data_IF_980800432962
#
_entry.id   IF_980800432962
#
_cell.length_a   1.000
_cell.length_b   1.000
_cell.length_c   1.000
_cell.angle_alpha   90.00
_cell.angle_beta   90.00
_cell.angle_gamma   90.00
#
_symmetry.space_group_name_H-M   'P 1'
#
loop_
_entity.id
_entity.type
_entity.pdbx_description
1 polymer ?
#
# COMPACT_ATOMS: atom_id res chain seq x y z
N UNK A 1 -1.31 25.51 -27.70
CA UNK A 1 -2.94 25.63 -28.00
C UNK A 1 -3.21 26.88 -28.52
N UNK A 2 -3.77 26.47 -29.25
CA UNK A 2 -4.56 26.68 -30.87
C UNK A 2 -5.53 26.60 -31.21
N UNK A 3 -7.07 27.09 -30.50
CA UNK A 3 -8.45 26.77 -30.94
C UNK A 3 -8.41 27.64 -32.57
N UNK A 4 -9.43 26.67 -33.29
CA UNK A 4 -10.03 27.57 -34.66
C UNK A 4 -11.10 26.63 -35.03
N UNK A 5 -12.43 27.19 -34.51
CA UNK A 5 -13.70 26.66 -34.55
C UNK A 5 -14.00 26.55 -35.99
N UNK A 6 -14.55 25.50 -37.09
CA UNK A 6 -15.25 26.06 -38.42
C UNK A 6 -16.90 25.34 -38.02
N UNK A 7 -17.59 26.26 -39.19
CA UNK A 7 -18.54 26.09 -39.52
C UNK A 7 -19.00 25.48 -40.58
N UNK A 8 -20.42 25.12 -41.21
CA UNK A 8 -21.15 25.33 -41.82
C UNK A 8 -20.76 24.16 -42.87
N UNK A 9 -21.99 23.27 -43.47
CA UNK A 9 -22.87 23.29 -44.70
C UNK A 9 -23.67 22.25 -44.56
N UNK A 10 -24.68 23.28 -44.34
CA UNK A 10 -26.56 22.87 -44.57
C UNK A 10 -26.74 22.08 -45.70
N UNK A 11 -27.09 21.10 -45.85
CA UNK A 11 -27.96 20.46 -47.33
C UNK A 11 -29.43 19.78 -47.16
N UNK A 12 -30.40 20.66 -47.54
CA UNK A 12 -31.42 20.20 -47.72
C UNK A 12 -31.66 19.68 -49.24
N UNK A 13 -32.39 18.39 -48.60
CA UNK A 13 -33.13 17.75 -49.77
C UNK A 13 -34.58 17.26 -49.05
N UNK A 14 -34.96 17.98 -50.02
CA UNK A 14 -36.95 17.02 -50.06
C UNK A 14 -36.96 16.80 -51.49
N UNK A 15 -37.25 15.02 -50.94
CA UNK A 15 -37.88 14.32 -52.18
C UNK A 15 -39.30 13.83 -51.61
N UNK A 16 -40.30 13.79 -52.87
CA UNK A 16 -41.71 13.62 -52.02
C UNK A 16 -41.90 11.89 -52.73
N UNK A 17 -43.39 11.19 -51.82
CA UNK A 17 -43.96 10.19 -52.21
C UNK A 17 -42.97 8.64 -51.97
N UNK A 18 -43.81 7.69 -51.27
CA UNK A 18 -44.62 6.77 -52.31
C UNK A 18 -45.36 6.15 -50.65
N UNK A 19 -46.61 6.26 -50.80
CA UNK A 19 -47.88 5.49 -50.17
C UNK A 19 -47.44 3.88 -50.14
N UNK A 20 -47.43 3.22 -48.63
CA UNK A 20 -46.92 1.71 -48.82
C UNK A 20 -46.82 1.75 -47.06
N UNK A 21 -48.14 1.27 -46.49
CA UNK A 21 -47.90 0.53 -45.51
C UNK A 21 -47.70 -0.72 -45.16
N UNK A 22 -46.34 -1.10 -44.86
CA UNK A 22 -45.89 -2.45 -44.47
C UNK A 22 -46.49 -3.13 -43.42
N UNK A 23 -47.14 -4.17 -43.26
CA UNK A 23 -47.88 -4.92 -42.16
C UNK A 23 -46.88 -4.85 -40.92
N UNK A 24 -47.80 -4.82 -39.99
CA UNK A 24 -46.71 -4.82 -38.69
C UNK A 24 -46.08 -5.44 -38.27
N UNK A 25 -45.17 -5.49 -37.81
CA UNK A 25 -43.94 -6.57 -37.63
C UNK A 25 -44.35 -6.88 -36.18
N UNK A 26 -43.93 -7.91 -35.67
CA UNK A 26 -44.36 -8.14 -34.64
C UNK A 26 -43.13 -7.73 -33.36
N UNK A 27 -43.78 -7.18 -32.57
CA UNK A 27 -42.48 -6.49 -31.68
C UNK A 27 -41.38 -7.24 -30.87
N UNK A 28 -40.17 -7.12 -31.77
CA UNK A 28 -39.02 -7.52 -31.18
C UNK A 28 -38.69 -6.48 -29.84
N UNK A 29 -38.70 -7.43 -28.62
CA UNK A 29 -38.69 -6.96 -27.36
C UNK A 29 -36.87 -6.77 -27.90
N UNK A 30 -36.08 -5.59 -28.00
CA UNK A 30 -34.96 -5.51 -27.71
C UNK A 30 -34.67 -5.55 -26.15
N UNK A 31 -33.94 -6.59 -25.80
CA UNK A 31 -33.89 -6.84 -24.18
C UNK A 31 -32.29 -5.75 -24.38
N UNK A 32 -32.26 -4.76 -24.74
CA UNK A 32 -31.26 -3.91 -23.87
C UNK A 32 -30.20 -5.14 -22.73
N UNK A 33 -29.22 -5.47 -22.88
CA UNK A 33 -28.42 -5.92 -21.90
C UNK A 33 -28.21 -4.69 -20.93
N UNK A 34 -28.19 -4.96 -19.23
CA UNK A 34 -28.26 -4.24 -18.43
C UNK A 34 -26.84 -3.92 -18.69
N UNK A 35 -26.70 -2.38 -18.93
CA UNK A 35 -24.88 -1.50 -19.45
C UNK A 35 -24.41 -1.91 -17.86
N UNK A 36 -23.38 -2.69 -17.82
CA UNK A 36 -21.96 -3.27 -16.45
C UNK A 36 -21.62 -1.52 -16.59
N UNK A 37 -22.57 -0.98 -16.33
CA UNK A 37 -21.19 0.22 -15.64
C UNK A 37 -19.81 -0.49 -15.49
N UNK A 38 -18.78 0.29 -15.52
CA UNK A 38 -17.18 -0.15 -15.55
C UNK A 38 -17.07 -0.37 -13.89
N UNK A 39 -16.54 -2.15 -13.84
CA UNK A 39 -16.69 -2.62 -12.71
C UNK A 39 -15.39 -1.75 -12.47
N UNK A 40 -15.55 -1.63 -11.07
CA UNK A 40 -14.96 -1.09 -9.69
C UNK A 40 -13.41 -2.20 -9.77
N UNK A 41 -12.40 -1.07 -9.84
CA UNK A 41 -11.31 -1.87 -9.50
C UNK A 41 -11.64 -3.32 -8.54
N UNK A 42 -11.16 -4.53 -8.52
CA UNK A 42 -10.97 -5.53 -8.18
C UNK A 42 -11.11 -5.33 -6.37
N UNK A 43 -11.65 -5.34 -6.12
CA UNK A 43 -12.22 -5.69 -4.57
C UNK A 43 -11.05 -6.60 -3.65
N UNK A 44 -10.54 -7.91 -4.07
CA UNK A 44 -9.33 -8.45 -3.23
C UNK A 44 -8.73 -7.59 -3.56
N UNK A 45 -7.80 -7.38 -4.99
CA UNK A 45 -6.87 -6.41 -5.48
C UNK A 45 -6.95 -5.41 -4.21
N UNK A 46 -7.54 -4.58 -4.04
CA UNK A 46 -8.01 -3.28 -2.90
C UNK A 46 -7.59 -3.50 -2.03
N UNK A 47 -8.10 -5.02 -1.09
CA UNK A 47 -8.38 -5.12 0.42
C UNK A 47 -6.68 -5.54 0.29
N UNK A 48 -6.03 -6.51 -0.25
CA UNK A 48 -4.61 -6.83 -0.01
C UNK A 48 -4.06 -5.92 -0.68
N UNK A 49 -4.24 -4.75 -0.92
CA UNK A 49 -3.14 -3.50 -1.16
C UNK A 49 -3.22 -2.74 -0.15
N UNK A 50 -4.23 -2.36 0.27
CA UNK A 50 -4.76 -1.70 1.48
C UNK A 50 -4.18 -2.67 2.73
N UNK A 51 -4.09 -4.03 3.13
CA UNK A 51 -3.22 -4.67 3.64
C UNK A 51 -1.73 -4.39 3.89
N UNK A 52 -1.27 -4.82 2.83
CA UNK A 52 -0.05 -4.30 2.23
C UNK A 52 0.84 -3.28 2.84
N UNK A 53 0.26 -1.95 2.68
CA UNK A 53 0.66 -0.81 2.63
C UNK A 53 0.10 -0.19 4.23
N UNK A 54 -1.03 -0.91 4.89
CA UNK A 54 -1.33 -0.44 6.14
C UNK A 54 -0.63 -1.10 7.28
N UNK A 55 0.27 -2.45 6.92
CA UNK A 55 1.46 -2.71 7.36
C UNK A 55 2.75 -2.06 7.67
N UNK A 56 3.03 -1.83 6.47
CA UNK A 56 3.70 -0.88 6.02
C UNK A 56 3.93 0.27 6.54
N UNK A 57 3.10 1.05 6.28
CA UNK A 57 2.76 2.80 6.60
C UNK A 57 2.57 3.29 8.28
N UNK A 58 1.49 2.01 8.88
CA UNK A 58 1.66 1.57 9.82
C UNK A 58 2.60 1.48 11.03
N UNK A 59 3.49 0.89 10.72
CA UNK A 59 5.28 1.22 10.96
C UNK A 59 5.65 2.27 10.90
N UNK A 60 5.92 2.94 10.02
CA UNK A 60 6.15 4.37 10.05
C UNK A 60 5.49 5.14 10.47
N UNK A 61 4.29 5.56 10.53
CA UNK A 61 3.52 6.00 11.65
C UNK A 61 3.56 5.90 12.97
N UNK A 62 3.50 4.79 13.38
CA UNK A 62 3.96 3.95 14.75
C UNK A 62 5.36 4.45 14.71
N UNK A 63 6.49 4.29 14.22
CA UNK A 63 7.46 5.13 14.58
C UNK A 63 8.03 6.56 14.74
N UNK A 64 7.26 7.19 13.41
CA UNK A 64 6.83 8.73 13.53
C UNK A 64 6.52 9.37 14.98
N UNK A 65 5.21 8.59 15.54
CA UNK A 65 4.61 9.17 16.30
C UNK A 65 5.43 8.99 17.77
N UNK A 66 5.72 7.90 17.97
CA UNK A 66 7.04 7.71 19.09
C UNK A 66 8.07 8.77 18.98
N UNK A 67 8.87 8.62 18.04
CA UNK A 67 9.65 9.79 17.33
C UNK A 67 8.92 11.28 18.29
N UNK A 68 8.07 11.80 17.43
CA UNK A 68 7.80 12.82 18.17
C UNK A 68 7.50 13.10 19.64
N UNK A 69 7.18 12.11 20.12
CA UNK A 69 7.00 12.11 21.57
C UNK A 69 8.14 12.17 22.42
N UNK A 70 9.39 11.69 22.23
CA UNK A 70 10.70 12.01 23.05
C UNK A 70 11.31 12.66 23.20
N UNK A 71 12.00 13.58 24.21
CA UNK A 71 12.81 14.55 24.15
C UNK A 71 14.03 14.71 23.37
N UNK A 72 14.22 16.11 22.60
CA UNK A 72 15.47 15.98 21.88
C UNK A 72 16.54 16.55 23.65
N UNK A 73 18.19 15.86 23.26
CA UNK A 73 18.93 16.15 24.12
C UNK A 73 18.85 15.23 25.15
N UNK A 74 18.10 14.35 25.06
CA UNK A 74 17.69 13.00 26.25
C UNK A 74 19.22 12.15 26.23
N UNK A 75 19.65 11.80 27.53
CA UNK A 75 20.96 11.05 27.90
C UNK A 75 20.35 10.05 27.20
N UNK A 76 21.11 8.90 26.48
CA UNK A 76 20.88 7.62 25.90
C UNK A 76 21.46 6.56 27.53
N UNK A 77 20.32 6.80 28.71
CA UNK A 77 20.57 5.47 29.59
C UNK A 77 20.37 4.17 28.93
N UNK A 78 20.66 2.99 29.87
CA UNK A 78 20.82 1.48 29.63
C UNK A 78 18.83 1.54 29.86
N UNK A 79 17.99 2.17 30.42
CA UNK A 79 17.27 1.95 30.40
C UNK A 79 16.27 1.99 29.51
N UNK A 80 16.46 3.40 29.04
CA UNK A 80 15.82 3.96 27.92
C UNK A 80 16.05 3.51 26.90
N UNK A 81 17.28 2.94 26.41
CA UNK A 81 17.54 1.76 25.19
C UNK A 81 17.05 0.62 25.08
N UNK A 82 16.86 0.26 26.64
CA UNK A 82 16.22 -1.36 26.33
C UNK A 82 14.70 -1.10 26.04
N UNK A 83 13.98 0.03 26.81
CA UNK A 83 12.20 0.41 26.20
C UNK A 83 12.30 0.55 25.05
N UNK A 84 13.35 1.46 24.40
CA UNK A 84 13.14 1.83 22.89
C UNK A 84 13.03 0.37 21.84
N UNK A 85 14.65 -0.46 22.27
CA UNK A 85 14.39 -1.59 21.67
C UNK A 85 12.97 -2.32 21.68
N UNK A 86 12.83 -2.36 22.94
CA UNK A 86 11.28 -3.05 23.28
C UNK A 86 10.27 -2.89 21.88
N UNK A 87 9.80 -0.98 22.14
CA UNK A 87 9.21 -0.56 21.58
C UNK A 87 9.01 -0.88 20.06
N UNK A 88 10.45 -0.68 19.17
CA UNK A 88 11.00 -1.31 18.05
C UNK A 88 10.86 -3.17 18.08
N UNK A 89 10.94 -3.98 18.82
CA UNK A 89 10.58 -4.91 18.72
C UNK A 89 9.07 -5.03 18.12
N UNK A 90 8.32 -4.54 18.91
CA UNK A 90 6.96 -4.56 18.83
C UNK A 90 6.17 -4.09 17.88
N UNK A 91 7.06 -2.72 17.30
CA UNK A 91 6.43 -2.09 16.16
C UNK A 91 6.10 -2.96 14.88
N UNK A 92 8.01 -3.84 14.51
CA UNK A 92 7.88 -4.63 13.37
C UNK A 92 7.38 -6.15 13.75
N UNK A 93 7.46 -6.45 14.64
CA UNK A 93 6.40 -7.84 15.15
C UNK A 93 5.61 -7.24 14.69
N UNK A 94 4.50 -6.20 14.59
CA UNK A 94 3.08 -5.95 14.19
C UNK A 94 2.77 -5.90 12.77
N UNK A 95 4.09 -5.72 11.83
CA UNK A 95 4.26 -5.50 11.02
C UNK A 95 4.11 -7.21 10.03
N UNK A 96 5.20 -8.07 10.84
CA UNK A 96 5.44 -9.37 10.21
C UNK A 96 3.99 -9.92 10.71
N UNK A 97 3.41 -9.80 11.76
CA UNK A 97 2.16 -10.43 11.90
C UNK A 97 0.88 -10.00 11.03
N UNK A 98 0.60 -8.66 10.61
CA UNK A 98 0.05 -8.24 9.94
C UNK A 98 0.36 -8.68 8.33
N UNK A 99 1.46 -8.31 7.56
CA UNK A 99 1.44 -9.26 6.42
C UNK A 99 1.63 -10.72 6.53
N UNK A 100 1.88 -11.17 7.45
CA UNK A 100 1.28 -12.98 7.18
C UNK A 100 0.01 -13.30 7.48
N UNK A 101 -0.52 -12.48 8.18
CA UNK A 101 -2.21 -12.63 8.39
C UNK A 101 -2.96 -12.09 6.78
N UNK A 102 -2.21 -11.21 5.55
CA UNK A 102 -3.03 -11.25 3.92
C UNK A 102 -2.77 -12.60 3.95
N UNK A 103 -3.97 -12.87 2.81
CA UNK A 103 -4.28 -13.78 2.24
C UNK A 103 -2.84 -13.66 0.71
N UNK A 104 -2.96 -14.86 -0.31
CA UNK A 104 -2.18 -14.94 -1.24
C UNK A 104 -2.66 -13.58 -1.79
N UNK A 105 -1.58 -13.60 -2.81
CA UNK A 105 -1.64 -12.20 -3.49
C UNK A 105 -2.27 -12.42 -4.64
N UNK A 106 -3.65 -11.14 -5.15
CA UNK A 106 -4.39 -11.71 -6.59
C UNK A 106 -3.03 -10.62 -7.61
N UNK A 107 -1.88 -9.85 -6.98
CA UNK A 107 -1.07 -9.19 -8.28
C UNK A 107 -0.25 -10.48 -7.93
N UNK A 108 0.56 -10.35 -9.56
CA UNK A 108 1.39 -11.30 -9.95
C UNK A 108 3.18 -10.94 -9.10
N UNK A 109 3.95 -12.13 -8.80
CA UNK A 109 4.62 -11.81 -7.91
C UNK A 109 4.57 -11.20 -6.69
N UNK A 110 3.58 -10.36 -6.29
CA UNK A 110 3.44 -9.81 -4.54
C UNK A 110 3.43 -10.47 -3.81
N UNK A 111 3.19 -11.80 -4.14
CA UNK A 111 3.26 -12.97 -2.79
C UNK A 111 4.78 -12.51 -2.59
N UNK A 112 5.88 -12.51 -3.45
CA UNK A 112 7.06 -12.74 -3.42
C UNK A 112 8.08 -11.69 -2.47
N UNK A 113 7.29 -9.93 -2.96
CA UNK A 113 6.93 -9.17 -2.26
C UNK A 113 7.15 -9.00 -0.82
N UNK A 114 5.83 -9.33 -0.32
CA UNK A 114 5.14 -9.81 0.95
C UNK A 114 6.19 -10.67 1.51
N UNK A 115 6.48 -11.76 0.95
CA UNK A 115 8.12 -12.62 1.76
C UNK A 115 9.29 -11.69 2.29
N UNK A 116 9.70 -10.88 1.20
CA UNK A 116 11.01 -9.90 1.41
C UNK A 116 10.28 -8.93 2.57
N UNK A 117 9.29 -8.09 2.72
CA UNK A 117 8.61 -7.35 3.79
C UNK A 117 8.83 -8.27 4.88
N UNK A 118 7.95 -9.28 5.03
CA UNK A 118 7.68 -10.16 6.16
C UNK A 118 9.80 -10.29 6.60
N UNK A 119 10.40 -10.82 5.84
CA UNK A 119 12.02 -10.93 6.13
C UNK A 119 12.68 -9.98 6.82
N UNK A 120 12.31 -8.56 6.20
CA UNK A 120 13.20 -7.76 6.61
C UNK A 120 12.50 -7.02 7.93
N UNK A 121 11.46 -7.03 7.85
CA UNK A 121 10.77 -6.70 9.09
C UNK A 121 10.85 -7.68 10.37
N UNK A 122 11.05 -8.70 10.25
CA UNK A 122 11.40 -9.96 11.11
C UNK A 122 12.98 -9.74 11.36
N UNK A 123 13.71 -9.60 10.79
CA UNK A 123 15.17 -9.21 10.68
C UNK A 123 15.47 -8.39 12.02
N UNK A 124 14.66 -7.14 11.93
CA UNK A 124 14.49 -5.61 12.59
C UNK A 124 14.12 -5.90 13.65
N UNK A 125 12.75 -6.83 14.01
CA UNK A 125 12.38 -7.14 15.15
C UNK A 125 13.46 -7.97 16.27
N UNK A 126 13.85 -9.07 15.58
CA UNK A 126 14.81 -9.82 16.07
C UNK A 126 15.90 -9.10 16.72
N UNK A 127 16.91 -8.27 15.92
CA UNK A 127 18.20 -7.89 16.28
C UNK A 127 17.32 -6.92 17.51
N UNK A 128 16.21 -5.91 17.17
CA UNK A 128 15.80 -5.35 18.72
C UNK A 128 15.75 -6.27 19.53
N UNK A 129 14.82 -7.10 19.66
CA UNK A 129 15.18 -8.01 20.92
C UNK A 129 16.45 -8.53 21.09
N UNK A 130 17.02 -9.19 20.73
CA UNK A 130 18.53 -9.60 20.60
C UNK A 130 19.30 -8.50 21.57
N UNK A 131 19.29 -7.35 21.46
CA UNK A 131 20.08 -6.11 21.52
C UNK A 131 18.86 -5.96 22.94
N UNK A 132 18.18 -5.77 22.93
CA UNK A 132 17.43 -5.54 24.78
C UNK A 132 17.58 -6.77 25.97
N UNK A 133 17.34 -8.04 25.17
CA UNK A 133 18.17 -9.18 25.64
C UNK A 133 19.53 -9.36 26.31
N UNK A 134 20.42 -8.92 26.11
CA UNK A 134 21.80 -8.83 26.03
C UNK A 134 21.84 -7.48 27.08
N UNK A 135 20.83 -6.39 26.81
CA UNK A 135 21.04 -4.99 27.81
C UNK A 135 20.60 -5.46 29.22
N UNK A 136 19.55 -6.92 29.22
CA UNK A 136 19.04 -7.10 30.40
C UNK A 136 20.13 -8.23 30.90
N UNK A 137 20.83 -9.25 30.15
CA UNK A 137 21.93 -9.95 30.76
C UNK A 137 22.94 -9.23 31.33
N UNK A 138 23.38 -7.84 30.84
CA UNK A 138 24.45 -7.25 31.18
C UNK A 138 24.75 -5.76 30.49
N UNK A 139 24.99 -4.65 31.29
CA UNK A 139 25.37 -3.47 30.94
C UNK A 139 26.94 -2.96 30.75
N UNK A 140 27.66 -3.84 30.65
CA UNK A 140 28.68 -3.27 30.22
C UNK A 140 28.88 -2.71 28.80
N UNK A 141 29.94 -2.03 28.62
CA UNK A 141 29.90 -1.12 27.36
C UNK A 141 29.60 -2.03 26.06
N UNK A 142 30.36 -2.94 25.79
CA UNK A 142 30.00 -4.01 25.06
C UNK A 142 28.65 -4.79 24.75
N UNK A 143 27.49 -4.70 25.59
CA UNK A 143 26.32 -4.87 25.82
C UNK A 143 25.98 -3.80 25.16
N UNK A 144 26.01 -2.48 25.68
CA UNK A 144 25.53 -0.84 25.19
C UNK A 144 25.93 -0.46 23.68
N UNK A 145 27.44 -1.10 23.23
CA UNK A 145 27.65 -1.09 21.62
C UNK A 145 26.66 -2.04 21.11
N UNK A 146 26.76 -3.16 21.42
CA UNK A 146 25.46 -4.05 21.00
C UNK A 146 24.41 -3.86 20.64
N UNK A 147 23.44 -3.15 21.65
CA UNK A 147 22.34 -2.72 21.76
C UNK A 147 22.16 -1.59 20.65
N UNK A 148 23.03 -0.65 20.58
CA UNK A 148 23.14 0.76 19.61
C UNK A 148 23.57 0.24 18.32
N UNK A 149 24.25 -0.66 17.94
CA UNK A 149 24.05 -1.43 16.56
C UNK A 149 23.06 -2.36 16.62
N UNK A 150 21.91 -2.83 17.24
CA UNK A 150 20.74 -3.07 17.44
C UNK A 150 19.80 -1.73 16.61
N UNK A 151 19.80 -0.78 17.53
CA UNK A 151 19.08 0.22 17.19
C UNK A 151 19.59 0.27 15.39
N UNK A 152 20.76 0.55 14.61
CA UNK A 152 20.63 0.74 13.75
C UNK A 152 20.08 -0.53 12.80
N UNK A 153 19.74 -1.52 13.07
CA UNK A 153 19.39 -2.33 12.45
C UNK A 153 17.69 -2.40 12.47
N UNK A 154 17.04 -2.09 13.41
CA UNK A 154 15.60 -1.28 13.91
C UNK A 154 15.05 -0.18 12.58
N UNK A 155 16.01 0.80 12.02
CA UNK A 155 15.92 1.64 11.53
C UNK A 155 15.99 1.36 9.90
N UNK A 156 16.04 0.32 9.61
CA UNK A 156 16.77 -0.54 8.22
C UNK A 156 15.59 -0.54 7.19
N UNK A 157 13.92 -0.89 8.19
CA UNK A 157 12.80 -0.78 7.57
C UNK A 157 12.45 0.60 6.96
N UNK A 158 12.78 1.43 7.73
CA UNK A 158 12.32 2.92 7.36
C UNK A 158 12.79 3.25 5.98
N UNK A 159 14.60 2.77 6.31
CA UNK A 159 15.94 3.46 4.88
C UNK A 159 15.61 3.03 3.75
N UNK A 160 15.24 1.55 3.85
CA UNK A 160 15.80 0.41 2.82
C UNK A 160 14.37 -0.08 2.54
N UNK A 161 12.59 0.38 2.84
CA UNK A 161 11.70 -0.64 2.43
C UNK A 161 11.31 -0.04 1.29
N UNK A 162 11.75 -0.70 0.07
CA UNK A 162 11.47 0.24 -1.09
C UNK A 162 9.80 0.62 -0.91
N UNK A 163 9.57 1.76 -2.38
CA UNK A 163 8.69 2.05 -2.62
C UNK A 163 7.88 1.04 -3.29
N UNK A 164 6.61 0.43 -2.47
CA UNK A 164 5.72 -0.45 -3.18
C UNK A 164 5.29 -0.41 -4.32
N UNK A 165 4.73 0.59 -5.23
CA UNK A 165 4.11 0.71 -6.14
C UNK A 165 5.33 -0.05 -7.26
N UNK A 166 6.21 0.63 -7.74
CA UNK A 166 7.41 0.08 -8.61
C UNK A 166 8.00 -1.61 -7.89
N UNK A 167 7.87 -1.65 -6.74
CA UNK A 167 8.10 -3.28 -6.05
C UNK A 167 6.95 -4.39 -6.57
N UNK A 168 5.80 -3.38 -6.47
CA UNK A 168 4.60 -4.48 -6.89
C UNK A 168 4.01 -4.58 -8.56
N UNK A 169 5.39 -3.88 -9.18
CA UNK A 169 4.73 -3.43 -10.58
C UNK A 169 2.93 -3.08 -10.52
N UNK A 170 2.55 -1.88 -10.39
CA UNK A 170 1.64 -1.28 -9.98
C UNK A 170 1.89 -0.38 -11.01
N UNK A 171 1.68 -0.92 -12.59
CA UNK A 171 1.64 -0.23 -13.69
C UNK A 171 0.47 0.06 -14.71
N UNK A 172 -0.28 -1.26 -14.89
CA UNK A 172 -1.92 -1.49 -15.60
C UNK A 172 -2.49 -0.19 -14.68
N UNK A 173 -3.73 0.09 -15.62
CA UNK A 173 -4.71 0.85 -15.57
C UNK A 173 -5.82 0.27 -13.88
N UNK A 174 -5.67 -0.91 -14.19
CA UNK A 174 -6.49 -1.73 -13.03
C UNK A 174 -5.67 -1.90 -12.03
N UNK A 175 -4.72 -1.75 -11.95
CA UNK A 175 -3.81 -1.93 -10.85
C UNK A 175 -3.34 -1.10 -9.74
N UNK A 176 -3.38 0.19 -11.19
CA UNK A 176 -3.09 1.46 -10.48
C UNK A 176 -4.79 2.24 -9.37
N UNK A 177 -5.72 2.21 -10.54
CA UNK A 177 -7.29 2.32 -9.68
C UNK A 177 -7.46 1.72 -8.43
N UNK A 178 -7.45 0.33 -8.80
CA UNK A 178 -6.88 -0.82 -7.01
C UNK A 178 -6.35 0.39 -6.08
N UNK A 179 -5.08 0.35 -6.50
CA UNK A 179 -4.44 1.24 -5.37
C UNK A 179 -4.56 2.92 -4.81
N UNK A 180 -4.96 3.40 -5.66
CA UNK A 180 -5.79 4.13 -5.26
C UNK A 180 -7.18 4.29 -4.32
N UNK A 181 -7.61 3.07 -4.51
CA UNK A 181 -8.78 3.17 -3.69
C UNK A 181 -8.33 2.24 -2.61
N UNK A 182 -7.38 1.84 -2.11
CA UNK A 182 -6.39 1.21 -1.27
C UNK A 182 -6.07 2.11 -0.12
N UNK A 183 -6.83 2.70 0.89
CA UNK A 183 -6.97 3.98 1.52
C UNK A 183 -5.67 4.03 2.37
N UNK A 184 -5.28 3.04 2.62
CA UNK A 184 -3.94 2.86 3.58
C UNK A 184 -2.66 3.16 2.41
N UNK A 185 -2.61 2.97 1.55
CA UNK A 185 -1.82 3.58 0.33
C UNK A 185 -1.09 4.83 0.13
N UNK A 186 -2.19 5.78 0.71
CA UNK A 186 -1.81 6.57 1.08
C UNK A 186 -0.47 6.92 1.89
N UNK A 187 0.64 7.49 1.37
CA UNK A 187 1.85 7.97 2.33
C UNK A 187 1.05 9.20 3.80
N UNK A 188 1.75 8.22 5.25
CA UNK A 188 1.30 8.49 5.89
C UNK A 188 1.94 10.27 6.00
N UNK A 189 0.84 11.20 6.36
CA UNK A 189 0.87 12.90 6.08
C UNK A 189 1.62 13.21 7.60
#
# INVERSE_FOLDING_TARGET
MKTKPLLIALTLFVTTACSGEPPAAPATTTVTPPSSAPAGPDAKTVAWLDGVCGAVYGYMKASNDYASKQRSGTEVTRGALKEELGVRAGFAGKVVDDLAALPPSPIPGGDAVKKSLVDQYAAARDAAAAGKQRLEKSGNEAAMDAAIKAMDATQKPITETPDLMPALKIETPELMAAAAEAKKCAAPA
#
